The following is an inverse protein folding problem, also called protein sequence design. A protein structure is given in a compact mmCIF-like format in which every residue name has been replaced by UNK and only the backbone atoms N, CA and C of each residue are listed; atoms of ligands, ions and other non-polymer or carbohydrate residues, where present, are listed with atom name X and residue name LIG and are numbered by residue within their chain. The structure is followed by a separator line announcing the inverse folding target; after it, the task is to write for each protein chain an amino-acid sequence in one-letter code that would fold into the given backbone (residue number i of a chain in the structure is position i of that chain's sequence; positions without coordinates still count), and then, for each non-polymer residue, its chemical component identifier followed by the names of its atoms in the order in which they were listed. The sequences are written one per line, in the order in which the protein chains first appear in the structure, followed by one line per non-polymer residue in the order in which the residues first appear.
data_IF_630450266205
#
_entry.id   IF_630450266205
#
_cell.length_a   1.000
_cell.length_b   1.000
_cell.length_c   1.000
_cell.angle_alpha   90.00
_cell.angle_beta   90.00
_cell.angle_gamma   90.00
#
_symmetry.space_group_name_H-M   'P 1'
#
loop_
_entity.id
_entity.type
_entity.pdbx_description
1 polymer ?
#
# COMPACT_ATOMS: atom_id res chain seq x y z
N UNK A 1 48.25 52.51 21.73
CA UNK A 1 46.69 52.51 21.95
C UNK A 1 46.01 51.65 20.75
N UNK A 2 47.13 51.67 19.88
CA UNK A 2 46.50 51.03 18.11
C UNK A 2 46.35 49.74 18.41
N UNK A 3 47.42 49.02 18.40
CA UNK A 3 48.43 47.51 19.06
C UNK A 3 47.19 46.66 19.68
N UNK A 4 47.01 46.99 21.02
CA UNK A 4 45.76 46.13 21.53
C UNK A 4 44.57 45.89 20.82
N UNK A 5 43.94 47.10 20.15
CA UNK A 5 43.00 46.53 20.02
C UNK A 5 42.77 46.18 18.40
N UNK A 6 43.77 46.01 17.83
CA UNK A 6 43.90 44.87 16.54
C UNK A 6 44.19 43.31 17.25
N UNK A 7 44.89 43.16 18.33
CA UNK A 7 45.24 41.67 18.84
C UNK A 7 43.59 41.06 18.95
N UNK A 8 42.63 42.18 20.17
CA UNK A 8 41.51 41.66 20.63
C UNK A 8 40.33 41.46 19.48
N UNK A 9 40.55 41.98 18.31
CA UNK A 9 39.70 41.44 17.03
C UNK A 9 40.04 40.27 16.54
N UNK A 10 41.05 40.15 16.63
CA UNK A 10 41.71 39.02 15.90
C UNK A 10 41.61 37.83 16.41
N UNK A 11 41.84 37.57 17.89
CA UNK A 11 41.18 36.56 18.85
C UNK A 11 39.40 36.51 18.78
N UNK A 12 39.10 37.66 18.43
CA UNK A 12 36.93 37.44 18.28
C UNK A 12 37.22 36.60 17.02
N UNK A 13 37.75 37.03 15.65
CA UNK A 13 37.52 36.69 14.73
C UNK A 13 37.76 35.21 14.36
N UNK A 14 39.10 34.58 15.15
CA UNK A 14 39.18 33.33 15.43
C UNK A 14 38.44 32.40 16.02
N UNK A 15 37.64 33.12 17.40
CA UNK A 15 36.93 32.14 17.97
C UNK A 15 35.69 31.93 17.30
N UNK A 16 35.45 32.73 16.27
CA UNK A 16 34.19 32.68 15.20
C UNK A 16 34.08 31.94 14.38
N UNK A 17 35.18 32.11 13.68
CA UNK A 17 35.65 30.80 12.95
C UNK A 17 35.60 29.93 13.05
N UNK A 18 35.94 29.13 14.58
CA UNK A 18 36.11 27.95 15.20
C UNK A 18 34.39 27.38 15.38
N UNK A 19 33.94 28.22 15.95
CA UNK A 19 32.41 28.04 16.32
C UNK A 19 31.97 27.89 15.06
N UNK A 20 32.17 28.56 14.22
CA UNK A 20 30.94 28.48 12.45
C UNK A 20 31.51 26.93 12.65
N UNK A 21 32.78 26.27 12.40
CA UNK A 21 33.60 25.32 11.72
C UNK A 21 32.65 24.16 12.77
N UNK A 22 32.90 24.23 14.01
CA UNK A 22 32.15 23.24 14.53
C UNK A 22 30.39 23.12 14.63
N UNK A 23 29.75 24.20 14.52
CA UNK A 23 28.79 24.05 14.12
C UNK A 23 28.15 23.59 12.31
N UNK A 24 29.16 23.52 11.60
CA UNK A 24 29.19 23.33 10.28
C UNK A 24 29.20 21.82 10.62
N UNK A 25 30.23 21.25 11.48
CA UNK A 25 30.14 19.67 11.51
C UNK A 25 29.07 19.32 12.00
N UNK A 26 28.39 20.06 12.95
CA UNK A 26 27.11 19.75 13.32
C UNK A 26 26.11 19.21 12.71
N UNK A 27 25.86 20.47 12.05
CA UNK A 27 25.04 20.76 10.67
C UNK A 27 25.00 19.90 9.72
N UNK A 28 25.93 19.46 9.56
CA UNK A 28 26.74 18.05 8.31
C UNK A 28 26.21 17.13 8.86
N UNK A 29 26.89 16.48 9.98
CA UNK A 29 25.61 15.00 10.74
C UNK A 29 24.39 15.32 10.96
N UNK A 30 23.83 16.10 11.23
CA UNK A 30 22.27 16.39 11.41
C UNK A 30 21.39 15.57 9.86
N UNK A 31 22.13 16.57 9.12
CA UNK A 31 21.84 16.26 7.62
C UNK A 31 22.41 14.58 7.10
N UNK A 32 22.97 14.60 7.40
CA UNK A 32 23.35 13.09 6.79
C UNK A 32 22.34 11.95 7.52
N UNK A 33 21.74 12.53 9.12
CA UNK A 33 21.17 11.55 9.54
C UNK A 33 19.67 11.48 8.80
N UNK A 34 19.46 12.74 8.20
CA UNK A 34 18.15 13.04 7.64
C UNK A 34 17.77 12.23 6.12
N UNK A 35 19.41 12.00 5.64
CA UNK A 35 19.29 11.37 4.28
C UNK A 35 19.16 9.74 4.86
N UNK A 36 19.79 9.43 5.69
CA UNK A 36 20.01 8.01 6.01
C UNK A 36 18.27 7.11 6.90
N UNK A 37 17.68 8.31 7.08
CA UNK A 37 16.46 8.14 8.03
C UNK A 37 15.11 8.04 6.52
N UNK A 38 15.68 8.95 5.25
CA UNK A 38 14.46 9.04 3.86
C UNK A 38 15.50 7.29 3.41
N UNK A 39 16.89 7.26 3.50
CA UNK A 39 16.92 5.94 2.60
C UNK A 39 16.41 4.80 3.38
N UNK A 40 16.29 4.32 4.72
CA UNK A 40 15.70 3.91 5.35
C UNK A 40 14.14 3.72 4.95
N UNK A 41 13.44 4.71 4.74
CA UNK A 41 11.95 4.81 4.74
C UNK A 41 11.87 4.08 3.12
N UNK A 42 12.26 4.61 2.02
CA UNK A 42 12.66 4.01 0.82
C UNK A 42 12.63 2.80 0.80
N UNK A 43 13.77 2.13 1.56
CA UNK A 43 14.31 0.79 1.56
C UNK A 43 13.39 0.14 1.90
N UNK A 44 12.44 0.23 3.17
CA UNK A 44 11.36 -0.31 3.50
C UNK A 44 9.92 -0.33 2.75
N UNK A 45 9.86 0.74 1.78
CA UNK A 45 8.59 0.63 1.24
C UNK A 45 9.03 -0.33 -0.59
N UNK A 46 10.36 0.31 -0.89
CA UNK A 46 10.90 -1.50 -1.87
C UNK A 46 10.92 -2.45 -1.67
N UNK A 47 11.25 -2.96 -0.05
CA UNK A 47 11.37 -4.22 0.74
C UNK A 47 9.71 -4.82 0.48
N UNK A 48 8.69 -4.13 0.90
CA UNK A 48 7.33 -4.50 1.24
C UNK A 48 7.22 -5.02 -0.49
N UNK A 49 7.07 -3.59 -1.71
CA UNK A 49 6.63 -3.99 -3.25
C UNK A 49 7.25 -5.36 -3.15
N UNK A 50 9.04 -5.44 -2.96
CA UNK A 50 9.16 -6.73 -3.89
C UNK A 50 8.58 -8.09 -3.55
N UNK A 51 8.02 -8.03 -2.21
CA UNK A 51 7.50 -9.41 -1.56
C UNK A 51 6.03 -9.83 -1.86
N UNK A 52 5.58 -8.47 -2.40
CA UNK A 52 4.17 -8.37 -3.35
C UNK A 52 3.97 -8.36 -4.32
N UNK A 53 5.18 -8.01 -5.04
CA UNK A 53 5.13 -8.76 -6.53
C UNK A 53 5.72 -10.21 -6.88
N UNK A 54 6.33 -10.52 -6.26
CA UNK A 54 6.45 -11.87 -5.82
C UNK A 54 5.03 -12.80 -5.90
N UNK A 55 4.12 -12.27 -5.12
CA UNK A 55 3.25 -13.11 -5.16
C UNK A 55 2.04 -12.75 -6.04
N UNK A 56 1.72 -11.43 -6.06
CA UNK A 56 1.14 -10.80 -7.48
C UNK A 56 2.05 -12.52 -8.81
N UNK A 57 2.94 -12.49 -8.68
CA UNK A 57 3.23 -13.44 -9.51
C UNK A 57 2.89 -15.01 -9.88
N UNK A 58 2.78 -15.67 -8.60
CA UNK A 58 2.42 -16.16 -8.59
C UNK A 58 0.75 -16.64 -8.29
N UNK A 59 -0.38 -15.43 -8.21
CA UNK A 59 -1.42 -15.18 -8.41
C UNK A 59 -1.59 -15.04 -10.03
N UNK A 60 -0.89 -15.11 -10.95
CA UNK A 60 -0.67 -15.02 -12.17
C UNK A 60 -0.48 -16.33 -12.67
N UNK A 61 0.95 -16.07 -11.97
CA UNK A 61 0.36 -18.14 -13.02
C UNK A 61 -0.50 -19.17 -12.24
N UNK A 62 -1.58 -18.58 -11.28
CA UNK A 62 -2.52 -19.85 -10.85
C UNK A 62 -4.08 -18.76 -12.13
N UNK A 63 -3.79 -17.94 -12.30
CA UNK A 63 -4.93 -17.08 -13.20
C UNK A 63 -4.79 -17.88 -14.89
N UNK A 64 -3.43 -17.96 -15.44
CA UNK A 64 -2.87 -18.33 -16.27
C UNK A 64 -2.89 -20.07 -16.79
N UNK A 65 -2.82 -20.79 -15.61
CA UNK A 65 -2.80 -22.30 -15.47
C UNK A 65 -4.41 -22.55 -15.64
N UNK A 66 -4.98 -23.21 -16.89
CA UNK A 66 -6.02 -23.54 -16.99
C UNK A 66 -6.29 -24.60 -16.73
N UNK A 67 -5.94 -25.49 -16.12
CA UNK A 67 -5.88 -26.60 -15.40
C UNK A 67 -6.31 -26.92 -14.04
N UNK A 68 -5.37 -25.45 -13.30
CA UNK A 68 -5.77 -25.01 -12.15
C UNK A 68 -6.89 -24.28 -11.98
N UNK A 69 -7.12 -24.02 -12.68
CA UNK A 69 -8.47 -22.84 -12.51
C UNK A 69 -9.68 -23.92 -12.98
N UNK A 70 -9.47 -25.06 -13.94
CA UNK A 70 -10.63 -25.91 -14.27
C UNK A 70 -10.33 -26.78 -12.57
N UNK A 71 -9.45 -27.36 -12.39
CA UNK A 71 -10.23 -27.92 -10.79
C UNK A 71 -10.50 -26.97 -9.75
N UNK A 72 -9.83 -25.69 -9.91
CA UNK A 72 -10.53 -25.06 -8.74
C UNK A 72 -12.02 -24.67 -9.21
N UNK A 73 -12.63 -24.54 -10.10
CA UNK A 73 -14.32 -24.77 -10.41
C UNK A 73 -14.73 -25.56 -10.54
N UNK A 74 -14.04 -26.50 -10.74
CA UNK A 74 -14.99 -27.94 -9.73
C UNK A 74 -15.11 -28.10 -8.89
N UNK A 75 -14.17 -28.00 -8.23
CA UNK A 75 -13.75 -28.04 -7.04
C UNK A 75 -15.25 -27.23 -6.12
N UNK A 76 -15.50 -25.56 -6.76
CA UNK A 76 -16.44 -24.76 -6.36
C UNK A 76 -18.16 -25.46 -6.70
N UNK A 77 -17.76 -26.04 -7.88
CA UNK A 77 -18.98 -27.21 -8.66
C UNK A 77 -19.60 -28.00 -7.28
N UNK A 78 -18.89 -28.77 -6.71
CA UNK A 78 -19.15 -29.46 -5.95
C UNK A 78 -19.53 -28.77 -4.33
N UNK A 79 -19.37 -27.77 -4.09
CA UNK A 79 -19.92 -26.82 -3.02
C UNK A 79 -18.70 -26.49 -2.55
N UNK A 80 -17.46 -26.78 -2.38
CA UNK A 80 -16.42 -26.34 -1.82
C UNK A 80 -16.18 -24.81 -2.12
N UNK A 81 -17.15 -23.94 -1.57
CA UNK A 81 -17.01 -22.38 -1.49
C UNK A 81 -16.16 -21.45 -0.75
N UNK A 82 -15.68 -20.72 -1.09
CA UNK A 82 -14.85 -19.79 -0.48
C UNK A 82 -15.97 -18.96 0.92
N UNK A 83 -15.42 -18.82 1.64
CA UNK A 83 -16.32 -17.98 2.88
C UNK A 83 -17.29 -17.05 2.72
N UNK A 84 -16.42 -15.82 1.72
CA UNK A 84 -17.35 -14.67 1.23
C UNK A 84 -18.27 -15.13 0.36
N UNK A 85 -18.45 -16.38 -0.11
CA UNK A 85 -19.76 -16.69 -1.35
C UNK A 85 -21.10 -16.86 -0.66
N UNK A 86 -22.02 -15.87 -0.78
CA UNK A 86 -23.37 -16.02 -0.09
C UNK A 86 -24.09 -16.43 -1.68
N UNK A 87 -25.25 -16.30 -0.73
CA UNK A 87 -26.67 -16.02 -1.79
C UNK A 87 -26.73 -14.68 -3.00
N UNK A 88 -26.67 -13.97 -2.47
CA UNK A 88 -26.21 -12.54 -2.68
C UNK A 88 -25.45 -12.63 -4.28
N UNK A 89 -24.34 -13.47 -3.86
CA UNK A 89 -23.23 -13.19 -4.73
C UNK A 89 -23.43 -14.36 -5.65
N UNK A 90 -24.05 -15.72 -5.91
CA UNK A 90 -25.08 -16.53 -6.37
C UNK A 90 -26.20 -15.83 -7.50
N UNK A 91 -26.77 -15.49 -6.96
CA UNK A 91 -27.83 -14.37 -7.51
C UNK A 91 -27.50 -13.36 -8.44
N UNK A 92 -26.50 -12.75 -8.17
CA UNK A 92 -25.44 -12.17 -9.22
C UNK A 92 -24.98 -12.86 -9.88
N UNK A 93 -23.99 -13.72 -10.15
CA UNK A 93 -23.50 -14.75 -11.09
C UNK A 93 -24.23 -15.09 -11.63
N UNK A 94 -25.66 -15.07 -11.18
CA UNK A 94 -26.67 -16.12 -12.06
C UNK A 94 -27.27 -14.95 -12.82
N UNK A 95 -27.68 -13.85 -12.70
CA UNK A 95 -28.05 -12.66 -13.37
C UNK A 95 -27.23 -12.46 -14.72
N UNK A 96 -25.70 -12.32 -14.34
CA UNK A 96 -24.80 -12.06 -14.85
C UNK A 96 -24.59 -13.15 -15.96
N UNK A 97 -24.95 -14.07 -16.13
CA UNK A 97 -24.70 -15.51 -16.66
C UNK A 97 -23.23 -16.12 -16.23
N UNK A 98 -22.48 -15.75 -15.39
CA UNK A 98 -21.23 -15.77 -15.45
C UNK A 98 -20.86 -17.82 -14.90
N UNK A 99 -19.63 -18.07 -15.33
CA UNK A 99 -19.59 -19.40 -14.79
C UNK A 99 -18.84 -19.78 -13.45
N UNK A 100 -18.12 -20.72 -12.93
CA UNK A 100 -17.69 -20.92 -11.86
C UNK A 100 -16.29 -20.88 -12.16
N UNK A 101 -15.98 -21.18 -13.54
CA UNK A 101 -14.24 -20.50 -13.77
C UNK A 101 -14.31 -19.14 -14.10
N UNK A 102 -15.32 -18.44 -14.65
CA UNK A 102 -15.14 -17.15 -14.39
C UNK A 102 -15.01 -16.48 -13.11
N UNK A 103 -15.89 -16.94 -11.92
CA UNK A 103 -16.02 -16.43 -10.57
C UNK A 103 -14.95 -16.40 -10.31
N UNK A 104 -13.99 -17.80 -10.15
CA UNK A 104 -12.51 -18.14 -9.71
C UNK A 104 -11.64 -17.55 -10.27
N UNK A 105 -11.40 -17.20 -11.69
CA UNK A 105 -10.83 -15.93 -12.43
C UNK A 105 -10.68 -14.24 -12.04
N UNK A 106 -11.84 -14.49 -11.40
CA UNK A 106 -12.37 -12.86 -11.00
C UNK A 106 -11.69 -12.75 -9.73
N UNK A 107 -11.84 -14.02 -8.63
CA UNK A 107 -11.36 -13.67 -7.23
C UNK A 107 -10.02 -14.00 -7.45
N UNK A 108 -8.81 -14.45 -7.97
CA UNK A 108 -7.66 -14.03 -8.15
C UNK A 108 -7.47 -12.88 -8.50
N UNK A 109 -7.97 -12.54 -9.65
CA UNK A 109 -7.82 -10.93 -10.14
C UNK A 109 -8.15 -9.73 -8.61
N UNK A 110 -9.14 -9.74 -7.90
CA UNK A 110 -9.53 -9.40 -6.92
C UNK A 110 -8.69 -9.96 -5.61
N UNK A 111 -7.94 -10.83 -5.38
CA UNK A 111 -6.83 -10.95 -4.73
C UNK A 111 -5.64 -9.91 -4.98
N UNK A 112 -5.24 -10.09 -6.00
CA UNK A 112 -4.12 -9.39 -6.79
C UNK A 112 -4.42 -7.75 -6.69
N UNK A 113 -5.58 -6.84 -6.91
CA UNK A 113 -5.97 -5.81 -6.60
C UNK A 113 -5.92 -5.27 -4.93
N UNK A 114 -6.51 -6.71 -4.10
CA UNK A 114 -6.43 -6.38 -2.94
C UNK A 114 -4.92 -5.96 -2.31
N UNK A 115 -4.02 -7.07 -2.96
CA UNK A 115 -2.77 -6.93 -2.55
C UNK A 115 -1.63 -5.65 -3.05
N UNK A 116 -2.17 -4.57 -3.88
CA UNK A 116 -2.02 -4.02 -4.33
C UNK A 116 -2.38 -2.53 -3.40
N UNK A 117 -3.70 -2.38 -3.63
CA UNK A 117 -4.36 -1.63 -2.74
C UNK A 117 -3.80 -1.81 -1.44
N UNK A 118 -3.06 -3.10 -0.61
CA UNK A 118 -2.67 -3.09 1.06
C UNK A 118 -1.38 -2.26 0.69
N UNK A 119 -0.60 -2.45 -0.34
CA UNK A 119 0.54 -1.69 -0.96
C UNK A 119 0.53 -0.18 -0.43
N UNK A 120 -0.29 0.62 -1.70
CA UNK A 120 -0.77 1.75 -1.48
C UNK A 120 -1.00 1.92 -0.38
N UNK A 121 -1.52 1.20 0.57
CA UNK A 121 -2.17 1.98 2.22
C UNK A 121 -0.80 1.98 2.97
N UNK A 122 0.72 1.09 2.66
CA UNK A 122 1.76 1.12 3.27
C UNK A 122 2.67 2.23 2.76
N UNK A 123 2.81 2.27 1.59
CA UNK A 123 3.68 3.53 0.80
C UNK A 123 3.28 4.98 1.47
N UNK A 124 1.86 4.78 1.73
CA UNK A 124 1.22 6.42 1.90
C UNK A 124 1.33 6.58 3.38
N UNK A 125 1.49 5.75 4.21
CA UNK A 125 1.40 5.29 5.83
C UNK A 125 3.05 5.89 5.69
N UNK A 126 4.45 5.47 4.93
CA UNK A 126 5.44 5.62 5.05
C UNK A 126 6.00 7.34 4.32
N UNK A 127 4.84 7.80 3.54
CA UNK A 127 4.75 9.48 3.23
C UNK A 127 5.55 9.35 1.88
N UNK A 128 5.65 8.33 1.05
CA UNK A 128 5.82 7.91 -0.35
C UNK A 128 4.68 7.82 -1.40
N UNK A 129 3.53 7.95 -1.07
CA UNK A 129 2.48 8.61 -2.03
C UNK A 129 2.21 10.02 -1.58
N UNK A 130 1.83 10.67 -2.22
CA UNK A 130 1.24 12.12 -1.92
C UNK A 130 -0.14 12.13 -2.00
N UNK A 131 -0.85 12.69 -1.22
CA UNK A 131 -2.46 13.09 -0.34
C UNK A 131 -3.25 12.82 -1.52
N UNK A 132 -2.94 13.82 -2.49
CA UNK A 132 -3.66 13.89 -3.84
C UNK A 132 -3.90 12.26 -4.66
N UNK A 133 -2.68 11.56 -5.13
CA UNK A 133 -2.83 10.85 -5.48
C UNK A 133 -3.31 9.33 -4.67
N UNK A 134 -2.91 9.60 -3.44
CA UNK A 134 -3.72 8.50 -2.32
C UNK A 134 -5.10 8.74 -2.60
N UNK A 135 -5.87 10.31 -2.57
CA UNK A 135 -6.99 10.50 -2.48
C UNK A 135 -7.64 10.00 -3.99
N UNK A 136 -7.10 9.92 -5.33
CA UNK A 136 -7.42 9.40 -6.45
C UNK A 136 -7.86 7.67 -6.13
N UNK A 137 -6.47 7.13 -5.70
CA UNK A 137 -6.36 5.52 -5.96
C UNK A 137 -7.76 5.27 -4.73
N UNK A 138 -7.59 6.17 -3.76
CA UNK A 138 -8.94 5.77 -2.58
C UNK A 138 -10.37 5.75 -3.20
N UNK A 139 -10.69 6.77 -3.75
CA UNK A 139 -11.98 7.32 -4.70
C UNK A 139 -11.74 6.19 -6.03
N UNK A 140 -11.00 5.45 -6.36
CA UNK A 140 -11.39 4.79 -7.27
C UNK A 140 -11.53 3.35 -6.94
N UNK A 141 -11.24 2.73 -5.85
CA UNK A 141 -11.14 1.48 -4.74
C UNK A 141 -12.49 2.09 -4.01
N UNK A 142 -12.89 2.80 -3.68
CA UNK A 142 -14.52 3.27 -3.28
C UNK A 142 -15.45 2.86 -4.03
N UNK A 143 -15.55 3.38 -5.36
CA UNK A 143 -16.53 3.41 -6.42
C UNK A 143 -16.47 1.63 -6.95
N UNK A 144 -15.19 0.78 -6.62
CA UNK A 144 -15.05 -0.03 -7.09
C UNK A 144 -15.69 -1.15 -6.43
N UNK A 145 -15.87 -0.66 -5.02
CA UNK A 145 -16.69 -1.47 -3.60
C UNK A 145 -18.39 -1.35 -4.01
N UNK A 146 -18.59 -0.40 -5.26
CA UNK A 146 -20.04 -0.97 -4.99
C UNK A 146 -20.25 -1.84 -6.26
N UNK A 147 -19.25 -2.92 -6.85
CA UNK A 147 -19.69 -4.17 -7.11
C UNK A 147 -19.60 -5.26 -5.72
N UNK A 148 -20.88 -5.98 -5.91
CA UNK A 148 -20.80 -6.71 -4.66
C UNK A 148 -20.26 -8.37 -4.49
N UNK A 149 -19.64 -8.29 -5.36
CA UNK A 149 -18.75 -9.85 -5.99
C UNK A 149 -17.42 -9.14 -5.34
N UNK A 150 -17.03 -7.95 -5.14
CA UNK A 150 -15.27 -6.60 -4.91
C UNK A 150 -15.90 -6.66 -3.48
N UNK A 151 -16.90 -6.50 -3.10
CA UNK A 151 -17.00 -6.18 -1.90
C UNK A 151 -17.48 -7.34 -1.04
N UNK A 152 -17.63 -8.67 -1.06
CA UNK A 152 -17.83 -9.45 -0.56
C UNK A 152 -16.07 -10.62 0.00
N UNK A 153 -15.06 -10.56 -1.24
CA UNK A 153 -13.82 -10.83 -1.81
C UNK A 153 -12.92 -9.99 -0.84
N UNK A 154 -13.39 -8.71 -0.58
CA UNK A 154 -12.60 -7.81 0.58
C UNK A 154 -12.59 -8.65 2.18
N UNK A 155 -13.98 -8.26 2.44
CA UNK A 155 -14.12 -8.83 3.44
C UNK A 155 -13.55 -10.15 4.29
N UNK A 156 -13.55 -11.18 3.62
CA UNK A 156 -12.79 -12.76 3.30
C UNK A 156 -10.93 -12.59 2.94
N UNK A 157 -10.44 -11.50 2.69
CA UNK A 157 -8.91 -11.57 2.39
C UNK A 157 -8.66 -11.57 3.36
N UNK A 158 -7.84 -12.95 3.97
CA UNK A 158 -6.66 -13.60 4.80
C UNK A 158 -5.37 -12.94 4.72
N UNK A 159 -5.19 -12.17 5.22
CA UNK A 159 -4.09 -11.76 5.42
C UNK A 159 -3.49 -10.43 5.22
N UNK A 160 -4.51 -9.24 4.62
CA UNK A 160 -4.31 -8.25 4.61
C UNK A 160 -3.96 -7.13 5.69
N UNK A 161 -2.76 -5.98 6.29
CA UNK A 161 -2.81 -5.19 6.87
C UNK A 161 -4.07 -4.76 7.05
N UNK A 162 -4.18 -4.52 8.68
CA UNK A 162 -5.12 -3.99 9.50
C UNK A 162 -5.57 -2.60 9.03
N UNK A 163 -4.25 -1.80 8.68
CA UNK A 163 -4.89 -0.50 8.24
C UNK A 163 -5.60 -0.36 6.89
N UNK A 164 -5.48 -1.27 6.14
CA UNK A 164 -6.76 -1.63 4.66
C UNK A 164 -7.54 -2.47 5.36
N UNK A 165 -7.95 -3.32 6.14
CA UNK A 165 -9.18 -3.63 6.40
C UNK A 165 -9.85 -2.14 6.94
N UNK A 166 -9.11 -1.62 7.78
CA UNK A 166 -10.28 -0.71 8.30
C UNK A 166 -10.70 0.81 6.88
N UNK A 167 -9.26 0.76 6.53
CA UNK A 167 -9.83 1.93 5.34
C UNK A 167 -10.90 1.30 4.69
N UNK A 168 -10.78 -0.54 4.28
CA UNK A 168 -11.92 -0.52 3.12
C UNK A 168 -13.30 -0.38 4.33
N UNK A 169 -13.38 -1.28 5.55
CA UNK A 169 -14.68 -0.69 6.83
C UNK A 169 -15.33 0.90 6.44
N UNK A 170 -14.27 1.70 6.40
CA UNK A 170 -14.49 3.30 6.19
C UNK A 170 -15.51 3.41 4.83
N UNK A 171 -14.15 2.86 4.00
CA UNK A 171 -15.00 2.99 2.10
C UNK A 171 -16.46 2.49 1.92
N UNK A 172 -16.74 1.17 2.51
CA UNK A 172 -17.58 0.90 2.65
C UNK A 172 -19.12 1.25 3.36
N UNK A 173 -18.93 2.51 4.29
CA UNK A 173 -19.53 2.76 5.62
C UNK A 173 -20.07 4.25 4.49
N UNK A 174 -19.25 4.68 4.25
CA UNK A 174 -18.94 6.25 2.98
C UNK A 174 -20.40 6.04 2.25
N UNK A 175 -19.93 4.45 1.56
CA UNK A 175 -21.36 4.08 0.20
C UNK A 175 -22.39 3.89 0.70
N UNK A 176 -22.61 3.26 1.88
CA UNK A 176 -23.59 3.25 2.51
C UNK A 176 -24.27 4.73 2.78
N UNK A 177 -23.80 5.71 3.32
CA UNK A 177 -24.02 7.26 3.77
C UNK A 177 -24.39 7.62 2.42
N UNK A 178 -24.10 7.50 1.47
CA UNK A 178 -23.90 8.71 0.37
C UNK A 178 -25.50 8.53 -0.78
N UNK A 179 -25.88 7.06 -0.21
CA UNK A 179 -26.91 7.11 -0.86
C UNK A 179 -28.33 6.77 -0.09
#
# INVERSE_FOLDING_TARGET
MKGCRESIVKISSRLLIELFGVVSIVASLVFVGFQLQQDRVVALGAQFENRLTTAIELNKLRFDNDAWVNQSSVSWEQGRLPNWWNEDIQNYMDSHSFTMEHMYRLSVLQTMSAMFLDNMVYQHELGLVEDSDWNEIRESEKQALRNPIRRAMYLDLLGSRKATTELIQVMIFELHTEN
#
